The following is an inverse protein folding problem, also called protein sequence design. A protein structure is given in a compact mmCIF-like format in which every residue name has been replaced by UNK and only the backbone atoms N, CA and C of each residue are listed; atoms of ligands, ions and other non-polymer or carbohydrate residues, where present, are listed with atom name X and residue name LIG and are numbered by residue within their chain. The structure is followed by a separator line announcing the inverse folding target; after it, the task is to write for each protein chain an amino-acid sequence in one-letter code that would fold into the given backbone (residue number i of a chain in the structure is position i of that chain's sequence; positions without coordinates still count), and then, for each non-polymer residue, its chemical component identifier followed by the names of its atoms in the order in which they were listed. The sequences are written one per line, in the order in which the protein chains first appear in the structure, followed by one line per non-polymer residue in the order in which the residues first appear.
data_IF_960652060729
#
_entry.id   IF_960652060729
#
_cell.length_a   1.000
_cell.length_b   1.000
_cell.length_c   1.000
_cell.angle_alpha   90.00
_cell.angle_beta   90.00
_cell.angle_gamma   90.00
#
_symmetry.space_group_name_H-M   'P 1'
#
loop_
_entity.id
_entity.type
_entity.pdbx_description
1 polymer ?
#
# COMPACT_ATOMS: atom_id res chain seq x y z
N UNK A 1 -6.94 -0.48 39.62
CA UNK A 1 -5.96 -1.54 40.65
C UNK A 1 -6.57 -3.11 40.65
N UNK A 2 -7.42 -3.33 40.47
CA UNK A 2 -8.39 -4.90 40.13
C UNK A 2 -7.95 -4.91 38.48
N UNK A 3 -7.86 -4.00 37.45
CA UNK A 3 -7.50 -4.25 35.82
C UNK A 3 -6.01 -4.57 35.79
N UNK A 4 -5.40 -4.53 36.66
CA UNK A 4 -3.71 -4.92 36.96
C UNK A 4 -4.08 -6.18 37.20
N UNK A 5 -4.71 -6.90 38.30
CA UNK A 5 -4.65 -8.13 38.62
C UNK A 5 -5.26 -8.86 37.74
N UNK A 6 -5.99 -8.88 36.87
CA UNK A 6 -7.12 -9.29 35.64
C UNK A 6 -6.32 -9.68 34.72
N UNK A 7 -5.13 -8.55 34.65
CA UNK A 7 -4.13 -9.20 33.70
C UNK A 7 -3.11 -9.80 34.16
N UNK A 8 -2.65 -9.59 35.33
CA UNK A 8 -1.77 -10.16 35.65
C UNK A 8 -2.01 -11.98 35.63
N UNK A 9 -3.41 -12.73 35.94
CA UNK A 9 -3.91 -13.56 35.78
C UNK A 9 -3.84 -14.22 34.48
N UNK A 10 -4.04 -13.50 33.68
CA UNK A 10 -4.42 -14.23 32.24
C UNK A 10 -2.92 -14.09 31.82
N UNK A 11 -1.89 -12.87 31.82
CA UNK A 11 -0.15 -13.37 30.87
C UNK A 11 0.62 -14.87 32.12
N UNK A 12 -0.23 -14.89 33.63
CA UNK A 12 0.45 -16.66 33.89
C UNK A 12 -0.08 -17.43 32.74
N UNK A 13 -1.41 -17.59 32.34
CA UNK A 13 -1.77 -18.40 31.50
C UNK A 13 -1.30 -18.64 29.98
N UNK A 14 -0.48 -17.58 29.21
CA UNK A 14 -0.05 -17.65 28.25
C UNK A 14 1.60 -18.27 28.67
N UNK A 15 1.76 -18.31 29.70
CA UNK A 15 3.50 -18.65 30.22
C UNK A 15 3.27 -20.11 30.27
N UNK A 16 2.53 -21.38 30.28
CA UNK A 16 2.02 -22.27 30.67
C UNK A 16 3.68 -23.55 29.49
N UNK A 17 4.45 -23.93 30.45
CA UNK A 17 5.26 -24.82 30.33
C UNK A 17 4.40 -26.25 29.53
N UNK A 18 3.53 -26.51 29.51
CA UNK A 18 2.72 -27.88 28.98
C UNK A 18 2.43 -27.32 27.53
N UNK A 19 2.43 -26.01 26.92
CA UNK A 19 2.40 -26.13 25.42
C UNK A 19 3.62 -26.26 24.82
N UNK A 20 4.53 -25.43 25.66
CA UNK A 20 6.07 -25.82 25.00
C UNK A 20 6.52 -27.25 25.43
N UNK A 21 6.63 -27.80 25.99
CA UNK A 21 6.60 -29.41 26.15
C UNK A 21 6.41 -30.43 24.75
N UNK A 22 5.59 -30.07 24.47
CA UNK A 22 5.12 -31.08 23.79
C UNK A 22 5.59 -29.91 22.17
N UNK A 23 5.51 -28.66 21.77
CA UNK A 23 6.19 -28.59 20.91
C UNK A 23 8.04 -29.00 20.68
N UNK A 24 8.43 -28.81 22.10
CA UNK A 24 9.83 -29.19 21.81
C UNK A 24 9.68 -30.91 21.56
N UNK A 25 8.51 -31.47 21.85
CA UNK A 25 9.14 -32.86 21.51
C UNK A 25 8.83 -33.03 19.82
N UNK A 26 7.58 -32.72 19.57
CA UNK A 26 6.72 -32.69 18.30
C UNK A 26 7.49 -31.43 17.26
N UNK A 27 8.35 -30.88 17.43
CA UNK A 27 8.82 -29.71 16.45
C UNK A 27 10.62 -29.84 16.90
N UNK A 28 11.29 -31.34 17.08
CA UNK A 28 12.14 -31.16 17.28
C UNK A 28 13.42 -31.10 16.45
N UNK A 29 13.16 -31.35 15.01
CA UNK A 29 13.89 -31.63 13.82
C UNK A 29 13.67 -29.61 13.43
N UNK A 30 12.57 -29.56 13.57
CA UNK A 30 12.99 -28.53 12.86
C UNK A 30 13.17 -27.04 14.34
N UNK A 31 13.12 -27.46 15.18
CA UNK A 31 13.85 -26.52 16.24
C UNK A 31 15.13 -26.56 16.24
N UNK A 32 16.25 -27.56 16.14
CA UNK A 32 17.21 -27.71 15.43
C UNK A 32 17.87 -26.99 14.21
N UNK A 33 16.71 -26.97 13.31
CA UNK A 33 16.99 -26.18 11.96
C UNK A 33 16.94 -24.93 11.87
N UNK A 34 16.15 -24.39 13.18
CA UNK A 34 16.00 -22.52 13.01
C UNK A 34 16.30 -22.57 14.29
N UNK A 35 17.86 -21.68 14.19
CA UNK A 35 18.96 -21.29 15.22
C UNK A 35 18.12 -20.20 15.96
N UNK A 36 17.39 -19.28 15.60
CA UNK A 36 16.40 -18.53 16.35
C UNK A 36 15.08 -18.65 16.76
N UNK A 37 14.58 -19.77 16.57
CA UNK A 37 13.17 -20.33 17.68
C UNK A 37 14.68 -21.23 18.95
N UNK A 38 15.59 -22.08 18.80
CA UNK A 38 16.13 -23.01 19.42
C UNK A 38 16.81 -22.18 20.74
N UNK A 39 17.10 -20.79 20.16
CA UNK A 39 18.09 -19.96 20.87
C UNK A 39 16.85 -18.82 22.17
N UNK A 40 15.34 -18.90 22.03
CA UNK A 40 14.60 -18.50 22.87
C UNK A 40 14.39 -18.92 24.01
N UNK A 41 13.68 -18.06 25.26
CA UNK A 41 13.85 -17.96 26.26
C UNK A 41 12.81 -19.29 26.76
N UNK A 42 13.35 -20.10 27.46
CA UNK A 42 11.72 -20.96 27.69
C UNK A 42 11.01 -20.99 29.40
N UNK A 43 9.56 -21.30 28.75
CA UNK A 43 8.95 -21.33 29.49
C UNK A 43 7.77 -19.99 30.00
N UNK A 44 8.12 -19.23 28.91
CA UNK A 44 7.73 -17.53 28.12
C UNK A 44 6.61 -17.85 27.39
N UNK A 45 6.50 -19.17 26.71
CA UNK A 45 5.55 -18.86 26.03
C UNK A 45 6.18 -18.99 24.25
N UNK A 46 7.33 -18.43 24.20
CA UNK A 46 8.36 -18.04 23.04
C UNK A 46 8.55 -18.67 22.04
N UNK A 47 8.75 -20.19 22.28
CA UNK A 47 9.08 -21.15 21.16
C UNK A 47 7.89 -21.74 20.28
N UNK A 48 6.51 -21.86 20.81
CA UNK A 48 5.63 -21.91 20.08
C UNK A 48 5.20 -20.40 19.30
N UNK A 49 4.97 -19.76 19.26
CA UNK A 49 5.47 -18.88 18.63
C UNK A 49 6.32 -18.50 17.93
N UNK A 50 7.47 -18.75 18.10
CA UNK A 50 8.81 -18.57 16.74
C UNK A 50 8.43 -19.50 16.23
N UNK A 51 8.45 -21.14 16.20
CA UNK A 51 7.34 -21.80 15.46
C UNK A 51 6.27 -21.58 14.53
N UNK A 52 5.09 -20.91 14.97
CA UNK A 52 4.12 -20.51 14.63
C UNK A 52 4.31 -19.30 13.57
N UNK A 53 5.55 -18.50 14.07
CA UNK A 53 6.15 -17.43 13.04
C UNK A 53 6.91 -17.80 11.58
N UNK A 54 7.63 -19.01 12.04
CA UNK A 54 8.07 -19.92 11.09
C UNK A 54 7.42 -21.27 10.41
N UNK A 55 6.05 -21.02 10.04
CA UNK A 55 5.39 -22.34 9.67
C UNK A 55 5.32 -22.26 8.22
N UNK A 56 5.67 -21.58 7.67
CA UNK A 56 6.48 -21.64 6.03
C UNK A 56 7.33 -22.72 5.53
N UNK A 57 8.15 -22.69 7.15
CA UNK A 57 9.82 -23.47 6.62
C UNK A 57 9.41 -24.82 7.46
N UNK A 58 8.62 -24.94 8.08
CA UNK A 58 7.99 -26.21 8.53
C UNK A 58 7.59 -27.23 8.07
N UNK A 59 8.69 -28.08 7.12
CA UNK A 59 8.42 -29.16 6.05
C UNK A 59 7.70 -30.74 7.12
N UNK A 60 8.45 -30.57 8.47
CA UNK A 60 7.39 -32.32 8.67
C UNK A 60 6.08 -32.14 9.39
N UNK A 61 5.45 -32.76 8.69
CA UNK A 61 4.13 -33.70 8.52
C UNK A 61 3.54 -32.87 10.45
N UNK A 62 3.82 -33.95 11.14
CA UNK A 62 3.13 -33.78 12.87
C UNK A 62 3.40 -32.13 12.89
N UNK A 63 4.55 -31.63 12.89
CA UNK A 63 4.94 -30.03 13.36
C UNK A 63 4.02 -29.68 12.74
N UNK A 64 3.94 -29.48 11.33
CA UNK A 64 3.31 -28.30 10.68
C UNK A 64 1.68 -28.64 11.13
N UNK A 65 1.46 -30.01 11.29
CA UNK A 65 -0.02 -29.57 12.22
C UNK A 65 -0.38 -29.67 13.13
N UNK A 66 0.28 -29.54 14.04
CA UNK A 66 0.60 -28.82 15.69
C UNK A 66 0.64 -27.48 15.55
N UNK A 67 1.67 -26.66 14.78
CA UNK A 67 2.12 -25.39 14.54
C UNK A 67 0.26 -24.77 13.86
N UNK A 68 0.06 -25.68 12.87
CA UNK A 68 -1.66 -25.17 12.29
C UNK A 68 -2.22 -24.82 13.18
N UNK A 69 -2.50 -25.68 14.09
CA UNK A 69 -3.43 -25.87 15.46
C UNK A 69 -3.04 -24.53 16.35
N UNK A 70 -1.68 -24.65 16.47
CA UNK A 70 -1.47 -23.75 18.24
C UNK A 70 -1.26 -22.29 16.99
N UNK A 71 -1.46 -22.17 15.39
CA UNK A 71 -1.60 -20.79 14.82
C UNK A 71 -2.83 -20.33 15.40
N UNK A 72 -4.04 -21.03 15.03
CA UNK A 72 -5.10 -20.06 15.75
C UNK A 72 -5.50 -19.90 17.23
N UNK A 73 -4.49 -20.63 18.27
CA UNK A 73 -4.63 -20.50 19.50
C UNK A 73 -3.95 -19.21 19.94
N UNK A 74 -2.50 -19.16 18.85
CA UNK A 74 -1.72 -18.15 19.68
C UNK A 74 -2.31 -16.88 18.69
N UNK A 75 -2.98 -16.49 17.46
CA UNK A 75 -3.51 -15.53 16.99
C UNK A 75 -5.04 -15.04 17.49
N UNK A 76 -5.57 -16.20 18.38
CA UNK A 76 -6.84 -15.85 19.44
C UNK A 76 -6.18 -14.90 20.64
N UNK A 77 -5.23 -14.67 20.67
CA UNK A 77 -4.52 -13.95 22.13
C UNK A 77 -3.34 -13.45 22.01
N UNK A 78 -3.20 -12.33 21.08
CA UNK A 78 -1.87 -11.88 20.98
C UNK A 78 -0.62 -11.56 21.88
N UNK A 79 -1.61 -11.60 23.40
CA UNK A 79 -0.09 -12.28 24.42
C UNK A 79 0.39 -13.39 24.09
N UNK A 80 0.30 -14.17 23.82
CA UNK A 80 0.47 -15.34 23.01
C UNK A 80 2.05 -15.45 21.88
N UNK A 81 1.78 -14.05 21.39
CA UNK A 81 2.76 -13.69 20.44
C UNK A 81 4.21 -13.47 21.02
N UNK A 82 5.43 -14.09 20.81
CA UNK A 82 6.43 -13.66 21.25
C UNK A 82 6.70 -12.29 21.74
N UNK A 83 7.03 -12.37 23.14
CA UNK A 83 8.00 -10.99 23.66
C UNK A 83 7.31 -9.54 23.07
N UNK A 84 6.20 -9.63 22.43
CA UNK A 84 4.74 -9.03 22.39
C UNK A 84 4.28 -8.21 23.61
N UNK A 85 3.59 -8.85 24.57
CA UNK A 85 3.82 -8.03 25.96
C UNK A 85 4.97 -7.65 26.62
N UNK A 86 6.22 -7.54 26.32
CA UNK A 86 7.40 -7.36 27.14
C UNK A 86 7.76 -6.07 26.26
N UNK A 87 7.42 -5.95 25.45
CA UNK A 87 8.07 -4.57 23.88
C UNK A 87 6.90 -3.86 24.11
N UNK A 88 5.77 -4.07 24.40
CA UNK A 88 4.20 -2.81 24.32
C UNK A 88 4.32 -2.51 25.79
N UNK A 89 4.27 -3.33 26.69
CA UNK A 89 3.70 -2.97 28.09
C UNK A 89 3.62 -1.60 28.09
N UNK A 90 4.49 -0.65 28.29
CA UNK A 90 4.32 0.85 28.66
C UNK A 90 3.72 1.52 27.86
N UNK A 91 3.72 1.09 26.91
CA UNK A 91 3.13 1.99 25.25
C UNK A 91 1.64 1.55 25.56
N UNK A 92 0.99 0.21 25.80
CA UNK A 92 -0.32 -0.32 26.38
C UNK A 92 -0.93 0.86 27.70
N UNK A 93 -0.10 1.27 28.08
CA UNK A 93 -0.60 1.53 29.75
C UNK A 93 -0.59 3.24 29.57
N UNK A 94 0.14 3.70 28.97
CA UNK A 94 0.21 5.18 28.29
C UNK A 94 -0.93 5.97 27.27
N UNK A 95 -1.47 5.06 26.40
CA UNK A 95 -1.93 5.12 25.45
C UNK A 95 -3.64 4.63 25.86
N UNK A 96 -3.44 4.11 26.87
CA UNK A 96 -4.87 3.60 27.87
C UNK A 96 -5.79 2.32 26.79
N UNK A 97 -5.23 1.85 26.26
CA UNK A 97 -5.46 0.34 24.87
C UNK A 97 -6.00 -0.45 26.10
N UNK A 98 -6.00 -0.55 27.57
CA UNK A 98 -6.71 -1.21 28.17
C UNK A 98 -8.11 -1.26 28.46
N UNK A 99 -9.43 -1.47 27.83
CA UNK A 99 -10.60 -0.95 28.82
C UNK A 99 -11.31 -2.12 27.45
N UNK A 100 -12.19 -2.59 28.70
CA UNK A 100 -13.77 -3.60 28.07
C UNK A 100 -14.58 -3.01 28.97
N UNK A 101 -15.56 -3.01 28.38
CA UNK A 101 -16.75 -2.26 29.31
C UNK A 101 -16.75 -3.14 30.53
N UNK A 102 -17.37 -2.53 31.62
CA UNK A 102 -17.40 -3.43 33.03
C UNK A 102 -18.87 -4.27 33.11
N UNK A 103 -19.56 -3.79 32.25
CA UNK A 103 -20.79 -4.51 32.29
C UNK A 103 -21.13 -5.81 30.95
N UNK A 104 -20.15 -6.01 30.47
CA UNK A 104 -20.31 -7.31 29.72
C UNK A 104 -18.71 -8.18 29.71
N UNK A 105 -19.07 -9.28 30.28
CA UNK A 105 -18.04 -9.93 30.64
C UNK A 105 -17.38 -10.89 29.06
N UNK A 106 -16.83 -9.55 28.69
CA UNK A 106 -16.21 -10.17 26.96
C UNK A 106 -15.26 -10.69 26.94
N UNK A 107 -15.29 -12.54 26.56
CA UNK A 107 -13.71 -13.13 26.16
C UNK A 107 -13.09 -12.24 24.89
N UNK A 108 -13.82 -10.93 24.20
CA UNK A 108 -13.16 -11.29 22.99
C UNK A 108 -13.10 -9.39 23.00
N UNK A 109 -12.10 -8.63 24.79
CA UNK A 109 -11.37 -8.01 24.94
C UNK A 109 -9.83 -7.21 24.22
N UNK A 110 -9.49 -8.61 23.46
CA UNK A 110 -7.99 -8.49 23.33
C UNK A 110 -7.46 -8.39 21.94
N UNK A 111 -8.32 -8.33 21.05
CA UNK A 111 -8.19 -7.91 19.85
C UNK A 111 -8.15 -6.22 19.68
N UNK A 112 -8.83 -5.53 20.55
CA UNK A 112 -8.99 -4.45 20.90
C UNK A 112 -7.72 -3.79 21.21
N UNK A 113 -6.77 -4.60 22.29
CA UNK A 113 -5.74 -3.44 22.51
C UNK A 113 -4.73 -3.00 21.18
N UNK A 114 -4.08 -4.67 20.74
CA UNK A 114 -4.11 -4.59 19.08
C UNK A 114 -4.74 -3.05 18.07
N UNK A 115 -6.05 -3.60 17.92
CA UNK A 115 -6.16 -2.08 17.23
C UNK A 115 -6.07 -0.68 18.04
N UNK A 116 -6.24 -0.48 19.35
CA UNK A 116 -5.41 0.47 19.91
C UNK A 116 -4.22 0.78 19.41
N UNK A 117 -3.22 0.08 19.45
CA UNK A 117 -1.92 -0.11 19.32
C UNK A 117 -1.61 0.53 17.97
N UNK A 118 -2.15 -0.23 16.70
CA UNK A 118 -2.21 0.09 15.42
C UNK A 118 -2.62 1.49 15.11
N UNK A 119 -3.94 1.64 15.70
CA UNK A 119 -4.32 3.24 15.25
C UNK A 119 -3.42 4.51 16.48
N UNK A 120 -2.21 4.09 17.18
CA UNK A 120 -1.55 5.26 17.85
C UNK A 120 -0.25 4.75 16.56
N UNK A 121 -0.04 4.15 15.76
CA UNK A 121 1.15 3.65 15.37
C UNK A 121 0.67 4.81 13.69
N UNK A 122 -0.95 4.38 13.57
CA UNK A 122 -1.20 5.22 12.28
C UNK A 122 -1.12 6.58 13.27
N UNK A 123 -1.62 7.13 13.72
CA UNK A 123 -1.62 8.44 14.49
C UNK A 123 -0.35 9.35 14.58
N UNK A 124 0.66 8.45 14.93
CA UNK A 124 2.30 8.97 14.98
C UNK A 124 2.60 9.32 13.49
N UNK A 125 2.24 7.85 12.45
CA UNK A 125 2.49 8.51 10.93
C UNK A 125 2.09 9.84 10.84
N UNK A 126 0.97 10.01 11.06
CA UNK A 126 0.00 11.36 10.42
C UNK A 126 0.63 12.63 11.04
N UNK A 127 1.48 12.43 12.03
CA UNK A 127 1.89 13.62 12.97
C UNK A 127 1.25 14.16 13.73
N UNK A 128 0.35 13.64 14.19
CA UNK A 128 -1.46 14.62 14.86
C UNK A 128 -0.64 15.21 15.76
N UNK A 129 -1.33 16.37 16.11
CA UNK A 129 -0.50 17.29 17.42
C UNK A 129 -0.65 16.52 18.32
N UNK A 130 -0.44 16.34 19.87
CA UNK A 130 0.16 15.72 20.75
C UNK A 130 -0.05 14.50 20.91
N UNK A 131 0.00 13.96 20.05
CA UNK A 131 0.19 12.21 19.81
C UNK A 131 1.31 11.50 20.32
N UNK A 132 1.09 10.25 21.31
CA UNK A 132 2.11 9.88 22.05
C UNK A 132 3.10 9.10 20.74
N UNK A 133 4.26 8.92 21.10
CA UNK A 133 5.28 8.11 20.03
C UNK A 133 5.35 6.72 21.05
N UNK A 134 4.73 6.09 20.18
CA UNK A 134 5.44 4.61 20.30
C UNK A 134 6.35 4.01 20.60
N UNK A 135 7.14 2.97 21.75
CA UNK A 135 8.61 2.82 21.30
C UNK A 135 8.97 1.77 20.19
N UNK A 136 10.12 1.79 19.58
CA UNK A 136 10.57 0.90 18.24
C UNK A 136 10.11 0.02 18.95
N UNK A 137 10.93 -0.87 19.37
CA UNK A 137 10.53 -2.37 20.08
C UNK A 137 9.08 -2.90 19.85
N UNK A 138 8.01 -2.06 20.57
CA UNK A 138 6.44 -1.88 19.95
C UNK A 138 6.23 -1.80 19.15
N UNK A 139 6.51 -0.80 18.21
CA UNK A 139 6.27 -0.81 16.33
C UNK A 139 6.73 -1.78 15.60
N UNK A 140 7.85 -2.39 16.29
CA UNK A 140 7.74 -3.79 15.50
C UNK A 140 6.96 -4.86 15.92
N UNK A 141 7.00 -4.82 17.15
CA UNK A 141 5.85 -5.90 17.41
C UNK A 141 4.76 -5.86 17.23
N UNK A 142 4.34 -4.19 16.59
CA UNK A 142 2.49 -4.78 16.13
C UNK A 142 2.48 -4.84 15.13
N UNK A 143 3.98 -4.25 14.01
CA UNK A 143 4.19 -4.67 12.45
C UNK A 143 4.19 -6.00 12.39
N UNK A 144 4.63 -6.73 13.27
CA UNK A 144 4.81 -8.24 13.20
C UNK A 144 3.50 -8.84 13.43
N UNK A 145 3.01 -8.38 14.93
CA UNK A 145 1.36 -8.93 14.36
C UNK A 145 0.47 -8.74 13.27
N UNK A 146 0.58 -7.70 12.68
CA UNK A 146 -0.21 -7.87 11.65
C UNK A 146 0.50 -8.15 10.53
N UNK A 147 1.53 -8.51 10.07
CA UNK A 147 2.44 -9.20 9.05
C UNK A 147 1.49 -10.77 9.30
N UNK A 148 1.98 -11.43 10.57
CA UNK A 148 1.75 -12.73 10.62
C UNK A 148 -0.23 -12.74 10.57
N UNK A 149 -0.75 -12.31 10.79
CA UNK A 149 -2.15 -11.93 11.29
C UNK A 149 -3.36 -11.89 9.46
N UNK A 150 -2.00 -11.19 8.50
CA UNK A 150 -2.38 -10.96 7.16
C UNK A 150 -2.90 -12.40 6.63
N UNK A 151 -2.52 -13.41 6.17
CA UNK A 151 -2.89 -14.72 5.23
C UNK A 151 -4.10 -14.96 6.19
N UNK A 152 -5.16 -15.28 7.02
CA UNK A 152 -6.04 -15.15 6.69
C UNK A 152 -6.80 -13.75 7.94
N UNK A 153 -8.23 -13.82 7.34
CA UNK A 153 -8.71 -12.81 8.16
C UNK A 153 -8.86 -13.09 9.61
N UNK A 154 -9.39 -14.10 9.70
CA UNK A 154 -9.47 -15.30 11.28
C UNK A 154 -8.72 -14.70 12.12
N UNK A 155 -7.58 -14.80 11.82
CA UNK A 155 -6.22 -14.44 12.69
C UNK A 155 -5.89 -12.88 13.58
N UNK A 156 -6.92 -12.47 12.48
CA UNK A 156 -7.32 -10.87 12.68
C UNK A 156 -8.64 -10.69 13.35
N UNK A 157 -8.22 -10.90 14.68
CA UNK A 157 -9.81 -10.92 15.81
C UNK A 157 -10.34 -9.41 15.81
N UNK A 158 -9.55 -8.51 15.26
CA UNK A 158 -10.64 -7.27 15.63
C UNK A 158 -11.54 -7.26 14.35
N UNK A 159 -10.53 -7.48 13.53
CA UNK A 159 -10.99 -7.12 11.82
C UNK A 159 -12.32 -7.91 11.41
N UNK A 160 -11.74 -9.22 12.22
CA UNK A 160 -12.91 -10.24 12.10
C UNK A 160 -14.01 -10.13 12.89
N UNK A 161 -14.34 -9.47 14.17
CA UNK A 161 -15.13 -9.35 14.67
C UNK A 161 -15.97 -8.00 13.81
N UNK A 162 -15.28 -6.85 13.57
CA UNK A 162 -15.60 -5.73 12.79
C UNK A 162 -16.39 -5.90 11.10
N UNK A 163 -15.81 -6.89 10.66
CA UNK A 163 -15.84 -7.42 9.09
C UNK A 163 -16.92 -8.87 8.92
N UNK A 164 -16.98 -9.46 9.38
CA UNK A 164 -18.14 -11.00 9.88
C UNK A 164 -19.11 -10.51 8.79
N UNK A 165 -19.98 -9.63 8.70
CA UNK A 165 -21.06 -9.34 8.46
C UNK A 165 -21.04 -9.20 7.19
N UNK A 166 -20.05 -7.84 6.63
CA UNK A 166 -19.72 -7.38 5.80
C UNK A 166 -19.22 -8.69 4.69
N UNK A 167 -18.21 -9.53 5.30
CA UNK A 167 -17.86 -10.94 4.73
C UNK A 167 -18.71 -11.69 4.15
N UNK A 168 -19.86 -11.64 4.95
CA UNK A 168 -20.89 -12.43 4.52
C UNK A 168 -21.51 -12.01 3.23
N UNK A 169 -22.10 -10.82 3.20
CA UNK A 169 -22.05 -10.09 2.26
C UNK A 169 -21.70 -9.53 0.38
N UNK A 170 -20.50 -9.50 1.14
CA UNK A 170 -19.97 -9.03 -0.45
C UNK A 170 -18.90 -10.20 -0.75
N UNK A 171 -18.18 -11.01 0.01
CA UNK A 171 -17.13 -11.76 0.13
C UNK A 171 -17.64 -13.49 0.38
N UNK A 172 -18.49 -13.71 0.19
CA UNK A 172 -19.42 -15.42 0.64
C UNK A 172 -18.48 -16.66 0.28
N UNK A 173 -18.28 -16.21 -0.92
CA UNK A 173 -17.90 -17.24 -1.74
C UNK A 173 -16.13 -16.78 -2.07
N UNK A 174 -15.51 -16.21 -1.06
CA UNK A 174 -14.24 -15.78 -1.18
C UNK A 174 -13.58 -16.64 -0.21
N UNK A 175 -12.58 -17.66 -0.50
CA UNK A 175 -11.90 -18.54 0.41
C UNK A 175 -11.08 -17.65 1.36
N UNK A 176 -10.82 -18.13 2.53
CA UNK A 176 -10.20 -17.74 3.54
C UNK A 176 -8.17 -18.36 2.97
N UNK A 177 -7.33 -17.89 3.83
CA UNK A 177 -6.05 -17.79 3.62
C UNK A 177 -5.46 -16.81 2.30
N UNK A 178 -4.46 -16.90 2.49
CA UNK A 178 -3.45 -15.98 0.98
C UNK A 178 -4.31 -14.54 1.40
N UNK A 179 -4.53 -14.13 1.89
CA UNK A 179 -5.11 -12.44 2.09
C UNK A 179 -6.03 -12.39 1.34
N UNK A 180 -7.18 -13.49 0.97
CA UNK A 180 -7.99 -13.00 -0.44
C UNK A 180 -9.05 -12.34 0.14
N UNK A 181 -9.76 -13.15 1.22
CA UNK A 181 -10.82 -11.82 2.54
C UNK A 181 -10.21 -10.44 2.17
N UNK A 182 -9.21 -9.86 2.62
CA UNK A 182 -8.82 -8.88 2.67
C UNK A 182 -8.96 -8.15 1.25
N UNK A 183 -8.07 -8.80 0.15
CA UNK A 183 -8.38 -8.50 -1.24
C UNK A 183 -10.03 -8.05 -1.47
N UNK A 184 -10.96 -9.02 -1.12
CA UNK A 184 -12.26 -8.50 -1.46
C UNK A 184 -12.72 -7.74 -0.71
N UNK A 185 -12.83 -7.61 0.29
CA UNK A 185 -13.44 -6.30 1.76
C UNK A 185 -12.52 -5.17 1.01
N UNK A 186 -11.32 -4.74 0.83
CA UNK A 186 -10.85 -3.44 0.23
C UNK A 186 -11.52 -2.81 -1.07
N UNK A 187 -11.97 -3.97 -2.02
CA UNK A 187 -12.74 -3.62 -3.08
C UNK A 187 -14.44 -2.80 -2.60
N UNK A 188 -14.83 -3.45 -1.94
CA UNK A 188 -16.06 -3.06 -1.54
C UNK A 188 -16.12 -2.36 0.12
N UNK A 189 -14.69 -1.98 0.29
CA UNK A 189 -14.95 -0.65 1.17
C UNK A 189 -15.41 0.43 1.51
N UNK A 190 -15.89 1.30 0.10
CA UNK A 190 -16.91 2.19 -0.09
C UNK A 190 -17.99 2.07 -0.83
N UNK A 191 -18.61 0.71 -0.56
CA UNK A 191 -19.94 0.48 -0.53
C UNK A 191 -21.10 1.06 0.35
N UNK A 192 -21.73 1.41 -0.38
CA UNK A 192 -22.75 2.22 0.94
C UNK A 192 -23.25 1.10 2.12
N UNK A 193 -23.62 0.09 1.68
CA UNK A 193 -24.03 -1.02 2.90
C UNK A 193 -22.70 -1.70 3.53
N UNK A 194 -21.43 -0.59 3.20
CA UNK A 194 -20.27 -1.81 3.82
C UNK A 194 -20.53 -1.24 5.68
N UNK A 195 -20.29 -1.57 6.41
CA UNK A 195 -20.57 -1.08 8.16
C UNK A 195 -19.47 -0.20 8.55
N UNK A 196 -19.52 0.75 8.65
CA UNK A 196 -18.78 1.48 9.30
C UNK A 196 -17.45 1.08 10.44
N UNK A 197 -17.81 0.51 11.29
CA UNK A 197 -16.73 -0.45 11.98
C UNK A 197 -15.74 -1.38 10.75
N UNK A 198 -16.24 -2.02 9.92
CA UNK A 198 -15.46 -2.48 8.96
C UNK A 198 -14.80 -1.67 7.90
N UNK A 199 -15.15 -0.53 8.18
CA UNK A 199 -14.90 0.47 7.14
C UNK A 199 -13.29 0.87 7.47
N UNK A 200 -13.63 1.35 9.63
CA UNK A 200 -12.79 1.45 9.74
C UNK A 200 -11.13 1.02 10.38
N UNK A 201 -11.58 -0.67 10.32
CA UNK A 201 -10.53 -1.48 10.15
C UNK A 201 -10.09 -2.16 9.52
N UNK A 202 -10.46 -1.63 8.15
CA UNK A 202 -9.73 -1.93 6.48
C UNK A 202 -8.99 -0.75 6.62
N UNK A 203 -9.75 0.83 7.19
CA UNK A 203 -8.65 1.73 6.63
C UNK A 203 -7.19 1.90 7.69
N UNK A 204 -7.17 1.32 9.02
CA UNK A 204 -6.24 1.09 9.57
C UNK A 204 -5.56 0.00 8.97
N UNK A 205 -5.91 -0.86 8.41
CA UNK A 205 -4.86 -2.10 7.97
C UNK A 205 -4.56 -1.97 6.51
N UNK A 206 -4.85 -1.09 5.97
CA UNK A 206 -4.34 -0.37 4.41
C UNK A 206 -3.32 0.57 5.07
N UNK A 207 -3.52 1.55 5.89
CA UNK A 207 -2.09 2.43 6.42
C UNK A 207 -1.32 1.66 7.13
N UNK A 208 -1.37 0.59 7.88
CA UNK A 208 -0.20 -0.46 8.26
C UNK A 208 0.42 -1.36 6.86
N UNK A 209 0.15 -1.23 6.19
CA UNK A 209 0.75 -1.98 4.64
C UNK A 209 1.01 -1.11 3.87
N UNK A 210 0.29 0.34 3.94
CA UNK A 210 1.61 1.34 3.39
C UNK A 210 2.54 2.01 3.62
N UNK A 211 2.70 1.53 5.34
CA UNK A 211 3.89 1.46 6.18
C UNK A 211 5.34 0.51 5.90
N UNK A 212 4.44 -0.80 5.94
CA UNK A 212 5.41 -1.90 5.29
C UNK A 212 4.41 -2.65 4.51
N UNK A 213 4.95 -3.01 3.35
CA UNK A 213 4.24 -4.13 2.43
C UNK A 213 4.09 -5.42 3.04
N UNK A 214 4.73 -5.92 3.84
CA UNK A 214 4.93 -7.30 4.54
C UNK A 214 3.23 -7.21 5.20
N UNK A 215 2.92 -6.47 5.83
CA UNK A 215 1.29 -6.41 6.58
C UNK A 215 0.61 -7.22 5.11
N UNK A 216 0.78 -6.96 3.88
CA UNK A 216 -0.19 -7.62 3.19
C UNK A 216 0.65 -8.97 2.40
N UNK A 217 -0.29 -10.10 3.18
CA UNK A 217 0.54 -11.20 2.59
C UNK A 217 0.79 -11.33 1.22
N UNK A 218 -0.27 -11.48 0.32
CA UNK A 218 -0.36 -11.88 -1.06
C UNK A 218 0.96 -11.01 -1.48
N UNK A 219 0.64 -9.73 -1.20
CA UNK A 219 1.73 -8.50 -2.10
C UNK A 219 3.08 -8.96 -1.73
N UNK A 220 3.23 -9.27 -0.28
CA UNK A 220 4.85 -10.01 0.35
C UNK A 220 5.08 -11.07 -0.49
N UNK A 221 4.11 -11.97 -0.68
CA UNK A 221 4.32 -13.79 -1.16
C UNK A 221 4.69 -13.33 -2.57
N UNK A 222 4.16 -12.44 -3.88
CA UNK A 222 4.03 -13.08 -4.83
C UNK A 222 5.64 -11.82 -5.50
N UNK A 223 5.82 -10.34 -5.02
CA UNK A 223 6.91 -9.77 -5.14
C UNK A 223 7.89 -9.84 -4.57
N UNK A 224 8.36 -10.90 -3.51
CA UNK A 224 9.29 -11.69 -2.70
C UNK A 224 10.43 -12.29 -3.94
N UNK A 225 10.38 -13.00 -5.12
CA UNK A 225 10.87 -13.31 -5.82
C UNK A 225 11.60 -11.92 -6.54
N UNK A 226 10.78 -11.15 -6.89
CA UNK A 226 11.17 -9.89 -8.09
C UNK A 226 11.72 -9.01 -7.42
N UNK A 227 11.75 -8.99 -5.86
CA UNK A 227 12.20 -7.72 -4.62
C UNK A 227 13.89 -8.19 -4.68
N UNK A 228 13.95 -9.83 -4.42
CA UNK A 228 15.25 -10.45 -4.66
C UNK A 228 16.25 -10.46 -6.01
N UNK A 229 15.41 -10.81 -6.62
CA UNK A 229 15.95 -10.51 -8.63
C UNK A 229 16.39 -9.08 -8.66
N UNK A 230 15.72 -8.21 -8.58
CA UNK A 230 16.53 -6.66 -8.92
C UNK A 230 16.77 -6.51 -7.46
N UNK A 231 16.83 -6.43 -6.49
CA UNK A 231 17.94 -6.29 -5.23
C UNK A 231 17.01 -4.70 -5.03
N UNK A 232 15.87 -4.81 -4.34
CA UNK A 232 15.05 -3.55 -4.41
C UNK A 232 14.97 -3.72 -2.55
N UNK A 233 16.43 -3.19 -2.26
CA UNK A 233 16.67 -3.01 -0.64
C UNK A 233 16.59 -1.65 0.04
N UNK A 234 15.90 -1.45 0.93
CA UNK A 234 16.29 0.27 1.39
C UNK A 234 17.54 0.25 1.94
N UNK A 235 17.93 0.95 1.79
CA UNK A 235 19.27 1.74 2.72
C UNK A 235 18.68 2.16 3.88
N UNK A 236 19.25 1.09 4.82
CA UNK A 236 18.76 1.94 6.47
C UNK A 236 19.22 2.62 6.93
N UNK A 237 20.34 3.85 6.42
CA UNK A 237 20.75 4.47 6.76
C UNK A 237 20.27 5.88 6.91
N UNK A 238 18.83 5.60 6.36
CA UNK A 238 17.70 7.02 5.92
C UNK A 238 17.00 7.05 7.05
N UNK A 239 16.51 7.88 7.91
CA UNK A 239 15.26 7.75 9.12
C UNK A 239 14.15 8.31 8.20
N UNK A 240 13.82 8.90 7.18
CA UNK A 240 12.67 9.01 6.39
C UNK A 240 12.07 7.72 5.37
N UNK A 241 13.62 6.76 5.55
CA UNK A 241 13.16 5.60 4.26
C UNK A 241 12.47 4.63 5.05
N UNK A 242 11.73 5.07 6.73
CA UNK A 242 11.21 3.86 7.55
C UNK A 242 9.38 3.95 6.93
N UNK A 243 9.35 5.06 6.75
CA UNK A 243 7.96 5.26 6.46
C UNK A 243 7.50 5.04 5.03
N UNK A 244 8.31 5.20 4.15
CA UNK A 244 7.88 5.20 2.46
C UNK A 244 8.67 4.05 2.17
N UNK A 245 8.46 2.71 3.03
CA UNK A 245 8.66 1.69 2.30
C UNK A 245 8.57 0.99 1.54
N UNK A 246 6.86 0.92 1.41
CA UNK A 246 6.26 0.40 -0.01
C UNK A 246 6.36 1.32 -1.36
N UNK A 247 6.04 2.24 -0.94
CA UNK A 247 6.71 3.83 -2.50
C UNK A 247 7.86 3.12 -3.01
N UNK A 248 8.72 3.00 -2.00
CA UNK A 248 10.02 3.16 -2.89
C UNK A 248 10.62 1.28 -3.44
N UNK A 249 9.78 0.74 -2.67
CA UNK A 249 9.46 -1.09 -3.37
C UNK A 249 9.06 -1.04 -5.05
N UNK A 250 8.28 -0.16 -4.54
CA UNK A 250 7.07 -0.37 -5.96
C UNK A 250 7.99 0.80 -6.90
N UNK A 251 8.32 1.73 -7.21
CA UNK A 251 8.74 2.46 -7.99
C UNK A 251 10.48 1.33 -8.41
N UNK A 252 10.99 0.77 -7.47
CA UNK A 252 12.34 0.33 -8.31
C UNK A 252 11.51 -1.31 -8.90
N UNK A 253 10.65 -1.79 -8.27
CA UNK A 253 10.08 -2.67 -9.44
C UNK A 253 9.77 -2.19 -10.63
N UNK A 254 9.12 -1.21 -10.73
CA UNK A 254 8.26 -0.31 -11.97
C UNK A 254 9.85 0.20 -13.05
N UNK A 255 10.83 0.60 -12.18
CA UNK A 255 11.83 0.99 -12.72
C UNK A 255 12.22 -0.07 -14.17
N UNK A 256 12.44 -1.49 -13.33
CA UNK A 256 13.15 -2.72 -13.79
C UNK A 256 11.71 -3.23 -15.30
N UNK A 257 10.18 -2.44 -14.76
CA UNK A 257 9.24 -2.73 -16.14
C UNK A 257 9.75 -1.80 -17.12
N UNK A 258 9.99 -0.33 -17.06
CA UNK A 258 10.51 0.46 -17.57
C UNK A 258 11.25 -0.09 -18.41
N UNK A 259 12.52 -0.46 -17.99
CA UNK A 259 13.61 -0.96 -18.39
C UNK A 259 13.56 -2.59 -19.22
N UNK A 260 11.98 -2.89 -19.09
CA UNK A 260 11.82 -3.98 -20.01
C UNK A 260 11.97 -5.03 -19.27
N UNK A 261 13.03 -4.77 -18.38
CA UNK A 261 12.60 -6.18 -17.72
C UNK A 261 11.54 -6.66 -16.92
N UNK A 262 11.69 -8.31 -16.58
CA UNK A 262 10.55 -9.08 -16.18
C UNK A 262 10.23 -9.21 -15.01
N UNK A 263 9.35 -8.36 -14.53
CA UNK A 263 8.20 -8.78 -13.18
C UNK A 263 6.96 -9.34 -13.47
N UNK A 264 6.74 -10.75 -12.22
CA UNK A 264 6.39 -12.01 -12.57
C UNK A 264 4.13 -11.11 -12.56
N UNK A 265 3.65 -11.79 -13.15
CA UNK A 265 2.45 -11.22 -13.58
C UNK A 265 1.50 -11.47 -11.81
N UNK A 266 1.93 -12.17 -11.00
CA UNK A 266 1.48 -11.99 -9.51
C UNK A 266 1.77 -10.77 -8.85
N UNK A 267 3.14 -10.72 -9.06
CA UNK A 267 3.40 -9.52 -8.56
C UNK A 267 3.35 -7.88 -8.87
N UNK A 268 3.02 -7.99 -10.34
CA UNK A 268 2.54 -6.78 -10.97
C UNK A 268 0.77 -6.38 -10.79
N UNK A 269 0.43 -7.68 -10.61
CA UNK A 269 -0.93 -7.72 -10.23
C UNK A 269 -1.37 -7.23 -9.08
N UNK A 270 -0.47 -7.33 -8.10
CA UNK A 270 -0.52 -6.82 -6.38
C UNK A 270 0.07 -5.43 -6.32
N UNK A 271 0.67 -4.96 -7.31
CA UNK A 271 1.57 -3.59 -7.45
C UNK A 271 0.61 -2.70 -7.61
N UNK A 272 -0.53 -3.20 -9.16
CA UNK A 272 -1.76 -2.70 -9.83
C UNK A 272 -3.08 -2.20 -8.53
N UNK A 273 -3.03 -3.83 -7.49
CA UNK A 273 -4.05 -3.55 -7.08
C UNK A 273 -3.62 -2.26 -5.62
N UNK A 274 -2.73 -2.56 -5.48
CA UNK A 274 -1.89 -1.29 -4.48
C UNK A 274 -2.29 0.12 -4.40
N UNK A 275 -1.52 0.18 -6.24
CA UNK A 275 -1.82 1.49 -6.75
C UNK A 275 -3.05 2.09 -6.91
N UNK A 276 -4.41 1.19 -7.00
CA UNK A 276 -5.58 1.37 -7.02
C UNK A 276 -5.97 1.57 -5.58
N UNK A 277 -5.69 1.10 -4.83
CA UNK A 277 -5.89 1.61 -3.34
C UNK A 277 -5.55 3.07 -3.21
N UNK A 278 -4.67 3.24 -3.41
CA UNK A 278 -3.58 4.59 -3.04
C UNK A 278 -4.64 5.68 -3.68
N UNK A 279 -4.92 5.64 -5.00
CA UNK A 279 -5.65 6.42 -5.89
C UNK A 279 -7.38 6.70 -5.36
N UNK A 280 -7.68 5.72 -4.75
CA UNK A 280 -9.02 5.35 -4.30
C UNK A 280 -8.86 6.34 -2.82
N UNK A 281 -8.11 6.15 -1.86
CA UNK A 281 -8.14 6.96 -0.87
C UNK A 281 -6.71 7.66 -0.52
N UNK A 282 -6.51 9.09 -0.31
CA UNK A 282 -5.98 9.65 -0.23
C UNK A 282 -5.38 9.85 0.97
N UNK A 283 -6.22 9.49 2.18
CA UNK A 283 -5.72 8.79 3.72
C UNK A 283 -4.52 7.43 4.10
N UNK A 284 -4.29 6.86 2.50
CA UNK A 284 -3.11 6.28 2.83
C UNK A 284 -2.12 6.64 1.93
N UNK A 285 -1.61 7.63 1.65
CA UNK A 285 -0.37 8.46 2.05
C UNK A 285 -0.43 9.88 2.53
N UNK A 286 0.55 9.41 3.74
CA UNK A 286 0.53 10.52 4.85
C UNK A 286 1.15 11.77 4.40
N UNK A 287 1.96 12.47 3.07
CA UNK A 287 2.08 13.56 3.01
C UNK A 287 1.15 14.15 1.91
N UNK A 288 0.32 13.46 1.61
CA UNK A 288 -1.16 14.43 0.79
C UNK A 288 -1.94 14.56 2.80
N UNK A 289 -2.19 13.97 3.09
CA UNK A 289 -2.78 14.14 4.68
C UNK A 289 -2.00 15.18 5.18
N UNK A 290 -0.70 15.85 4.93
CA UNK A 290 -0.11 16.25 6.39
C UNK A 290 -0.30 17.85 5.07
N UNK A 291 0.16 17.23 3.77
CA UNK A 291 0.87 18.54 3.09
C UNK A 291 -0.36 19.36 2.53
N UNK A 292 -1.67 18.87 2.30
CA UNK A 292 -2.45 19.18 1.41
C UNK A 292 -4.11 19.33 2.34
N UNK A 293 -3.67 19.43 3.52
CA UNK A 293 -4.78 19.68 4.62
C UNK A 293 -5.82 20.96 4.49
N UNK A 294 -4.94 21.66 4.52
CA UNK A 294 -5.67 23.08 4.05
C UNK A 294 -6.27 23.25 2.81
N UNK A 295 -5.95 22.76 1.55
CA UNK A 295 -6.24 22.83 0.24
C UNK A 295 -7.81 21.33 0.56
N UNK A 296 -7.83 20.90 0.94
CA UNK A 296 -8.94 19.61 1.21
C UNK A 296 -9.88 20.25 1.79
N UNK A 297 -9.64 20.78 2.94
CA UNK A 297 -10.95 21.79 3.97
C UNK A 297 -11.22 22.82 3.10
N UNK A 298 -10.51 23.42 2.62
CA UNK A 298 -11.13 24.90 2.21
C UNK A 298 -11.46 24.55 0.58
N UNK A 299 -11.21 23.88 0.36
CA UNK A 299 -11.55 23.58 -1.42
C UNK A 299 -12.04 22.74 -2.24
N UNK A 300 -12.09 21.01 -1.53
CA UNK A 300 -12.85 19.82 -1.57
C UNK A 300 -14.00 19.48 -0.52
N UNK A 301 -14.70 20.42 -0.24
CA UNK A 301 -15.99 20.36 0.69
C UNK A 301 -16.07 19.01 1.27
N UNK A 302 -15.23 18.64 2.06
CA UNK A 302 -15.14 17.52 2.51
C UNK A 302 -14.29 16.48 2.27
N UNK A 303 -14.86 15.03 2.63
CA UNK A 303 -13.91 13.65 2.38
C UNK A 303 -14.51 13.28 1.46
N UNK A 304 -13.87 13.07 0.01
CA UNK A 304 -14.73 12.01 -1.54
C UNK A 304 -13.81 10.94 -1.01
N UNK A 305 -14.75 10.25 -1.17
CA UNK A 305 -13.88 8.51 -1.33
C UNK A 305 -14.06 8.39 -3.32
N UNK A 306 -13.73 6.81 -3.34
CA UNK A 306 -13.45 6.55 -4.89
C UNK A 306 -12.55 7.62 -5.69
N UNK A 307 -11.43 7.97 -4.91
CA UNK A 307 -10.35 8.91 -5.90
C UNK A 307 -11.17 10.34 -6.10
N UNK A 308 -11.93 10.66 -5.66
CA UNK A 308 -12.31 12.27 -5.59
C UNK A 308 -12.09 13.43 -4.97
N UNK A 309 -11.54 12.89 -3.85
CA UNK A 309 -10.70 14.18 -3.41
C UNK A 309 -9.48 14.05 -3.41
N UNK A 310 -8.62 13.14 -4.93
CA UNK A 310 -7.14 13.48 -5.42
C UNK A 310 -7.77 13.97 -6.61
N UNK A 311 -8.78 13.46 -7.28
CA UNK A 311 -9.04 14.57 -8.41
C UNK A 311 -9.88 16.34 -7.97
N UNK A 312 -10.19 16.48 -7.06
CA UNK A 312 -10.38 17.93 -6.54
C UNK A 312 -8.90 18.34 -6.56
N UNK A 313 -8.04 17.87 -5.57
CA UNK A 313 -6.73 18.30 -5.33
C UNK A 313 -6.13 18.49 -6.90
N UNK A 314 -6.06 17.73 -7.64
CA UNK A 314 -5.89 18.04 -9.21
C UNK A 314 -5.86 19.15 -9.69
N UNK A 315 -7.39 19.69 -9.73
CA UNK A 315 -8.50 20.18 -10.13
C UNK A 315 -8.04 22.03 -9.74
N UNK A 316 -7.90 21.59 -8.40
CA UNK A 316 -7.16 22.60 -7.31
C UNK A 316 -5.60 23.03 -8.45
N UNK A 317 -5.32 21.79 -8.26
CA UNK A 317 -3.62 22.46 -8.93
C UNK A 317 -3.64 22.65 -10.34
N UNK A 318 -4.57 22.22 -10.88
CA UNK A 318 -4.49 23.09 -12.59
C UNK A 318 -5.35 24.55 -12.71
N UNK A 319 -6.21 24.45 -12.48
CA UNK A 319 -7.32 25.56 -12.39
C UNK A 319 -6.62 26.51 -11.62
N UNK A 320 -5.95 26.77 -10.44
CA UNK A 320 -5.34 28.02 -9.75
C UNK A 320 -3.95 27.86 -9.59
N UNK A 321 -3.26 26.87 -9.87
CA UNK A 321 -1.74 27.13 -9.64
C UNK A 321 -1.22 27.41 -8.53
N UNK A 322 -2.14 27.70 -7.20
CA UNK A 322 -2.04 27.67 -5.36
C UNK A 322 -2.48 26.70 -4.96
N UNK A 323 -1.51 25.63 -5.25
CA UNK A 323 -1.33 24.70 -4.02
C UNK A 323 0.09 25.67 -3.30
N UNK A 324 -0.27 25.05 -2.01
CA UNK A 324 0.99 25.39 -1.33
C UNK A 324 2.16 24.35 -2.09
N UNK A 325 3.76 24.57 -1.82
CA UNK A 325 4.63 24.17 -2.84
C UNK A 325 4.81 22.43 -1.99
N UNK A 326 4.83 22.21 -0.72
CA UNK A 326 4.70 21.03 -0.45
C UNK A 326 3.31 20.22 -0.38
N UNK A 327 2.17 21.05 -0.94
CA UNK A 327 0.79 19.87 -1.52
C UNK A 327 0.73 19.55 -2.96
N UNK A 328 1.74 20.85 -3.70
CA UNK A 328 1.85 20.42 -5.26
C UNK A 328 2.45 18.91 -5.22
N UNK A 329 4.00 19.08 -4.36
CA UNK A 329 5.23 18.03 -4.84
C UNK A 329 4.21 16.31 -4.11
N UNK A 330 3.58 16.92 -3.04
CA UNK A 330 3.06 15.28 -2.59
C UNK A 330 2.18 14.72 -3.50
N UNK A 331 0.84 16.12 -3.71
CA UNK A 331 0.48 15.08 -4.81
C UNK A 331 1.27 14.83 -6.38
N UNK A 332 2.08 15.30 -6.49
CA UNK A 332 3.07 14.82 -8.07
C UNK A 332 3.89 13.76 -7.48
N UNK A 333 4.42 13.98 -6.54
CA UNK A 333 4.72 12.16 -6.15
C UNK A 333 3.77 11.08 -6.06
N UNK A 334 2.61 11.26 -5.31
CA UNK A 334 1.46 9.91 -4.86
C UNK A 334 1.08 9.57 -6.70
N UNK A 335 1.00 10.28 -7.68
CA UNK A 335 0.57 10.74 -8.83
C UNK A 335 1.96 9.69 -10.15
N UNK A 336 3.23 10.11 -9.64
CA UNK A 336 4.27 8.70 -10.26
C UNK A 336 4.53 7.90 -9.24
N UNK A 337 3.92 7.51 -7.97
CA UNK A 337 4.13 6.06 -7.60
C UNK A 337 2.75 5.37 -8.12
N UNK A 338 1.75 6.16 -8.23
CA UNK A 338 0.35 5.35 -8.83
C UNK A 338 0.40 5.06 -10.46
N UNK A 339 0.79 5.79 -11.12
CA UNK A 339 1.64 6.03 -12.34
C UNK A 339 0.12 5.88 -12.92
N UNK A 340 -1.31 6.37 -13.25
CA UNK A 340 -2.67 5.81 -13.79
C UNK A 340 -1.90 6.23 -15.06
N UNK A 341 -1.82 6.99 -15.90
CA UNK A 341 -1.06 7.49 -16.86
C UNK A 341 -0.83 6.00 -17.78
N UNK A 342 0.10 4.76 -17.17
CA UNK A 342 0.12 3.69 -17.63
C UNK A 342 -0.98 2.87 -17.83
N UNK A 343 -1.96 3.08 -16.82
CA UNK A 343 -3.29 2.18 -16.86
C UNK A 343 -4.45 3.06 -15.99
N UNK A 344 -5.31 3.03 -16.86
CA UNK A 344 -6.61 4.12 -16.31
C UNK A 344 -7.17 3.11 -15.36
N UNK A 345 -7.28 2.31 -14.88
CA UNK A 345 -8.18 1.16 -14.16
C UNK A 345 -7.52 1.36 -12.95
N UNK A 346 -6.48 1.82 -12.56
CA UNK A 346 -5.70 1.87 -11.31
C UNK A 346 -6.78 3.64 -11.02
N UNK A 347 -6.97 4.31 -11.62
CA UNK A 347 -8.12 5.91 -11.35
C UNK A 347 -9.96 5.17 -11.24
N UNK A 348 -10.07 4.83 -10.27
CA UNK A 348 -11.49 4.71 -10.15
C UNK A 348 -12.15 5.85 -10.38
N UNK A 349 -11.68 6.82 -10.19
CA UNK A 349 -12.67 7.95 -10.42
C UNK A 349 -12.49 8.35 -12.02
N UNK A 350 -11.79 8.63 -12.82
CA UNK A 350 -11.80 8.14 -13.89
C UNK A 350 -12.26 7.04 -14.74
N UNK A 351 -12.35 6.20 -14.08
CA UNK A 351 -12.52 5.00 -15.06
C UNK A 351 -14.19 5.07 -15.00
N UNK A 352 -14.64 4.98 -13.86
CA UNK A 352 -15.95 5.31 -13.60
C UNK A 352 -16.34 6.57 -14.31
N UNK A 353 -15.58 7.61 -14.36
CA UNK A 353 -16.69 8.89 -15.41
C UNK A 353 -16.49 8.62 -16.96
N UNK A 354 -15.48 7.98 -17.57
CA UNK A 354 -15.44 7.43 -18.50
C UNK A 354 -15.93 6.20 -19.33
N UNK A 355 -16.26 5.37 -18.67
CA UNK A 355 -17.01 3.82 -18.96
C UNK A 355 -17.74 4.06 -20.19
N UNK A 356 -18.48 4.94 -20.43
CA UNK A 356 -19.85 5.37 -21.45
C UNK A 356 -18.87 5.30 -23.11
N UNK A 357 -17.76 6.20 -22.81
CA UNK A 357 -17.13 6.72 -23.91
C UNK A 357 -16.38 5.60 -24.08
N UNK A 358 -15.46 4.85 -22.98
CA UNK A 358 -14.54 3.85 -23.44
C UNK A 358 -15.50 2.78 -24.56
N UNK A 359 -16.61 2.32 -23.54
CA UNK A 359 -17.52 1.63 -24.72
C UNK A 359 -17.74 1.57 -26.14
N UNK A 360 -18.07 3.16 -26.20
CA UNK A 360 -18.55 3.30 -27.44
C UNK A 360 -17.83 4.15 -28.43
N UNK A 361 -16.54 4.62 -28.01
CA UNK A 361 -15.57 5.31 -28.73
C UNK A 361 -14.27 4.43 -29.15
N UNK A 362 -14.11 3.48 -27.87
CA UNK A 362 -12.93 2.70 -27.49
C UNK A 362 -12.82 1.66 -27.51
N UNK A 363 -13.66 0.75 -27.79
CA UNK A 363 -14.10 -0.68 -27.44
C UNK A 363 -13.04 -1.72 -28.36
N UNK A 364 -12.61 -1.14 -29.33
CA UNK A 364 -11.73 -1.74 -29.92
C UNK A 364 -10.11 -1.86 -29.49
N UNK A 365 -9.81 -1.33 -28.18
CA UNK A 365 -8.59 -1.11 -27.64
C UNK A 365 -8.76 -1.93 -26.21
N UNK A 366 -8.14 -2.83 -26.31
CA UNK A 366 -7.85 -3.81 -25.03
C UNK A 366 -7.92 -3.03 -23.74
N UNK A 367 -8.53 -3.75 -23.01
CA UNK A 367 -8.77 -3.27 -21.17
C UNK A 367 -7.48 -3.28 -20.85
N UNK A 368 -7.06 -1.84 -20.13
CA UNK A 368 -6.02 -2.04 -19.50
C UNK A 368 -4.65 -1.60 -20.48
N UNK A 369 -4.84 -1.24 -21.63
CA UNK A 369 -3.95 -0.82 -22.73
C UNK A 369 -3.81 0.48 -22.12
N UNK A 370 -2.15 1.32 -22.07
CA UNK A 370 -2.16 2.68 -22.14
C UNK A 370 -2.98 3.36 -23.17
N UNK A 371 -2.84 3.21 -24.52
CA UNK A 371 -3.45 3.11 -25.67
C UNK A 371 -4.76 3.76 -25.03
N UNK A 372 -5.76 3.37 -24.00
CA UNK A 372 -7.29 3.77 -24.21
C UNK A 372 -7.08 5.66 -23.70
N UNK A 373 -6.25 5.89 -22.81
CA UNK A 373 -5.89 7.21 -22.51
C UNK A 373 -5.59 8.16 -24.01
N UNK A 374 -5.13 7.63 -24.60
CA UNK A 374 -4.71 8.21 -25.93
C UNK A 374 -6.01 8.29 -26.97
N UNK A 375 -7.00 7.39 -26.77
CA UNK A 375 -8.16 7.30 -27.60
C UNK A 375 -9.05 8.46 -27.09
N UNK A 376 -9.39 8.17 -25.13
CA UNK A 376 -10.04 9.04 -24.57
C UNK A 376 -9.65 10.67 -24.84
N UNK A 377 -8.76 10.94 -25.04
CA UNK A 377 -8.34 12.49 -25.17
C UNK A 377 -8.76 12.47 -26.91
N UNK A 378 -8.30 11.48 -27.70
CA UNK A 378 -8.37 12.15 -29.36
C UNK A 378 -10.08 12.27 -29.01
N UNK A 379 -11.02 11.71 -28.91
CA UNK A 379 -12.34 12.26 -28.53
C UNK A 379 -13.17 13.39 -27.96
N UNK A 380 -12.29 13.93 -26.79
CA UNK A 380 -12.33 15.11 -25.82
C UNK A 380 -13.24 16.52 -26.51
N UNK A 381 -13.72 16.55 -27.47
CA UNK A 381 -14.02 17.59 -28.54
C UNK A 381 -15.31 16.94 -29.14
N UNK A 382 -15.31 15.53 -29.16
CA UNK A 382 -16.29 14.56 -30.03
C UNK A 382 -17.72 14.50 -29.00
N UNK A 383 -18.65 14.75 -30.17
CA UNK A 383 -20.15 14.24 -29.34
C UNK A 383 -20.08 13.00 -28.36
N UNK A 384 -19.09 12.62 -28.15
CA UNK A 384 -19.28 10.60 -27.72
C UNK A 384 -18.64 11.21 -26.40
N UNK A 385 -17.67 12.62 -25.97
CA UNK A 385 -17.39 12.64 -24.58
C UNK A 385 -18.43 13.26 -23.99
N UNK A 386 -18.34 12.56 -22.32
CA UNK A 386 -19.29 13.32 -21.01
C UNK A 386 -18.24 13.98 -20.49
N UNK A 387 -18.93 14.97 -19.75
CA UNK A 387 -18.76 16.37 -18.99
C UNK A 387 -17.88 15.73 -18.00
N UNK A 388 -18.25 15.11 -17.34
CA UNK A 388 -17.67 14.33 -15.89
C UNK A 388 -16.42 13.32 -16.66
N UNK A 389 -15.89 12.69 -17.79
CA UNK A 389 -15.39 12.17 -18.57
C UNK A 389 -14.06 12.69 -18.35
N UNK A 390 -14.17 14.03 -19.29
CA UNK A 390 -13.68 15.17 -19.76
C UNK A 390 -12.97 16.18 -18.62
N UNK A 391 -13.66 16.20 -17.63
CA UNK A 391 -13.10 17.08 -16.65
C UNK A 391 -11.69 16.02 -15.59
N UNK A 392 -11.98 14.56 -15.11
CA UNK A 392 -11.14 13.74 -14.80
C UNK A 392 -10.38 13.57 -15.86
N UNK A 393 -10.15 13.16 -17.18
CA UNK A 393 -9.25 13.26 -18.24
C UNK A 393 -8.55 14.86 -18.18
N UNK A 394 -8.82 15.95 -18.07
CA UNK A 394 -8.23 17.17 -18.56
C UNK A 394 -7.10 17.38 -17.05
N UNK A 395 -8.02 16.84 -15.72
CA UNK A 395 -7.06 16.88 -14.63
C UNK A 395 -6.00 15.64 -14.62
N UNK A 396 -6.29 14.87 -14.80
CA UNK A 396 -4.62 14.03 -15.00
C UNK A 396 -3.88 14.29 -16.09
N UNK A 397 -4.30 14.75 -16.64
CA UNK A 397 -3.20 15.19 -17.92
C UNK A 397 -2.70 16.26 -18.36
N UNK A 398 -2.99 16.95 -16.70
CA UNK A 398 -2.24 18.34 -16.45
C UNK A 398 -0.89 17.71 -15.90
N UNK A 399 -0.55 16.66 -15.06
CA UNK A 399 0.51 16.36 -14.73
C UNK A 399 0.52 15.38 -15.81
N UNK A 400 0.48 14.43 -16.51
CA UNK A 400 0.91 13.90 -17.27
C UNK A 400 1.81 14.91 -18.50
N UNK A 401 1.19 15.62 -19.11
CA UNK A 401 1.90 17.15 -19.91
C UNK A 401 2.91 17.81 -18.83
N UNK A 402 3.69 17.52 -18.02
CA UNK A 402 4.21 18.38 -17.27
C UNK A 402 5.31 17.23 -16.53
N UNK A 403 5.48 16.10 -16.69
CA UNK A 403 6.55 15.22 -16.46
C UNK A 403 6.50 14.19 -17.79
N UNK A 404 7.20 14.16 -18.57
CA UNK A 404 7.08 12.85 -19.66
C UNK A 404 7.56 11.47 -19.22
N UNK A 405 7.74 11.19 -17.54
CA UNK A 405 8.19 10.14 -17.30
C UNK A 405 6.66 9.59 -17.20
N UNK A 406 5.23 10.09 -17.03
CA UNK A 406 3.87 10.07 -16.56
C UNK A 406 3.22 9.83 -17.92
N UNK A 407 4.00 9.81 -18.89
CA UNK A 407 3.44 9.39 -20.72
C UNK A 407 4.61 8.33 -20.86
N UNK A 408 3.13 6.87 -20.68
CA UNK A 408 4.29 5.93 -21.03
C UNK A 408 4.70 5.74 -22.32
N UNK A 409 3.82 6.12 -23.67
CA UNK A 409 4.58 6.22 -24.93
C UNK A 409 5.56 6.85 -25.05
N UNK A 410 5.42 8.36 -24.57
CA UNK A 410 6.81 9.13 -24.74
C UNK A 410 8.23 8.14 -23.78
N UNK A 411 7.81 7.97 -22.71
CA UNK A 411 9.06 7.25 -22.01
C UNK A 411 9.36 6.20 -22.48
N UNK A 412 9.06 5.28 -22.50
CA UNK A 412 9.29 4.22 -23.21
C UNK A 412 10.26 4.30 -25.13
N UNK A 413 9.66 5.37 -25.54
CA UNK A 413 10.34 5.63 -26.96
C UNK A 413 11.43 6.50 -26.44
N UNK A 414 11.76 7.66 -25.94
CA UNK A 414 12.61 8.33 -25.47
C UNK A 414 13.49 8.27 -24.44
N UNK A 415 13.01 7.49 -23.57
CA UNK A 415 14.11 7.35 -22.16
C UNK A 415 15.82 7.64 -22.78
N UNK A 416 16.46 6.33 -23.48
CA UNK A 416 17.75 6.18 -23.93
C UNK A 416 18.36 7.66 -24.63
N UNK A 417 17.68 8.55 -25.26
CA UNK A 417 17.91 9.90 -25.41
C UNK A 417 17.59 10.68 -24.51
N UNK A 418 16.88 10.49 -23.66
CA UNK A 418 16.88 11.47 -22.87
C UNK A 418 17.60 11.23 -21.95
N UNK A 419 18.06 10.22 -21.52
CA UNK A 419 19.55 9.50 -20.62
C UNK A 419 20.80 10.53 -21.27
N UNK A 420 20.81 9.83 -23.01
CA UNK A 420 22.01 10.71 -23.60
C UNK A 420 22.59 12.00 -23.84
N UNK A 421 21.18 13.00 -24.08
CA UNK A 421 20.80 13.87 -24.44
C UNK A 421 20.65 15.25 -23.69
N UNK A 422 19.43 14.30 -22.67
CA UNK A 422 19.09 15.68 -21.57
C UNK A 422 19.87 15.26 -20.54
N UNK A 423 20.70 14.44 -19.87
CA UNK A 423 21.25 13.79 -19.05
C UNK A 423 19.87 13.30 -17.71
N UNK A 424 19.17 12.75 -18.11
CA UNK A 424 18.35 11.99 -17.26
C UNK A 424 18.62 10.83 -17.31
N UNK A 425 18.98 9.67 -16.04
CA UNK A 425 19.51 8.49 -16.37
C UNK A 425 18.36 7.37 -15.81
N UNK A 426 17.56 7.93 -15.28
CA UNK A 426 16.29 7.34 -14.91
C UNK A 426 14.77 7.37 -14.79
N UNK A 427 14.27 6.38 -14.58
CA UNK A 427 12.72 6.79 -14.17
C UNK A 427 12.13 7.40 -13.05
N UNK A 428 12.76 6.60 -11.95
CA UNK A 428 12.56 7.48 -10.45
C UNK A 428 14.14 8.16 -10.21
N UNK A 429 14.78 8.78 -11.04
CA UNK A 429 15.89 9.42 -10.52
C UNK A 429 15.42 11.06 -11.23
N UNK A 430 15.06 12.03 -10.17
CA UNK A 430 15.31 13.48 -10.47
C UNK A 430 16.77 14.15 -10.80
N UNK A 431 16.82 14.42 -12.07
CA UNK A 431 17.88 15.20 -12.42
C UNK A 431 17.73 16.91 -11.24
N UNK A 432 18.98 16.80 -11.15
CA UNK A 432 19.04 18.71 -10.80
C UNK A 432 19.33 19.46 -11.55
N UNK A 433 19.66 19.29 -12.64
CA UNK A 433 19.79 20.05 -13.74
C UNK A 433 19.06 20.36 -14.90
N UNK A 434 17.87 19.25 -14.71
CA UNK A 434 17.21 19.59 -15.70
C UNK A 434 15.29 18.97 -14.87
N UNK A 435 14.63 19.74 -14.83
CA UNK A 435 13.32 19.56 -14.19
C UNK A 435 12.26 18.24 -15.62
N UNK A 436 11.60 17.72 -14.63
CA UNK A 436 11.26 16.84 -15.61
C UNK A 436 10.22 17.28 -17.14
N UNK A 437 9.79 18.80 -16.92
CA UNK A 437 8.70 19.72 -17.66
C UNK A 437 10.08 19.97 -18.67
N UNK A 438 10.71 20.00 -18.52
CA UNK A 438 12.28 20.30 -19.85
C UNK A 438 12.99 19.64 -20.49
N UNK A 439 12.37 18.24 -19.92
CA UNK A 439 12.79 17.38 -20.51
C UNK A 439 12.47 17.18 -22.20
N UNK A 440 10.73 17.32 -22.27
CA UNK A 440 10.25 17.62 -23.68
C UNK A 440 10.65 18.56 -24.35
N UNK A 441 10.83 19.65 -24.35
CA UNK A 441 11.40 20.69 -24.77
C UNK A 441 12.84 20.29 -24.91
N UNK A 442 14.02 19.96 -24.19
CA UNK A 442 15.05 19.15 -25.02
C UNK A 442 15.09 17.99 -25.91
N UNK A 443 14.13 16.88 -25.54
CA UNK A 443 14.23 16.47 -26.26
C UNK A 443 13.34 16.85 -27.87
N UNK A 444 12.54 17.37 -27.64
CA UNK A 444 11.94 17.99 -28.88
C UNK A 444 12.97 18.87 -29.93
N UNK A 445 13.85 20.04 -29.12
CA UNK A 445 14.72 20.81 -29.63
C UNK A 445 15.81 19.89 -30.33
N UNK A 446 16.16 18.92 -30.04
CA UNK A 446 16.79 17.47 -30.26
C UNK A 446 17.02 16.82 -31.47
N UNK A 447 14.81 16.81 -31.68
CA UNK A 447 14.78 16.35 -32.89
C UNK A 447 14.57 17.08 -34.11
N UNK A 448 14.40 18.22 -33.92
CA UNK A 448 13.92 19.56 -35.16
C UNK A 448 15.52 20.08 -35.23
N UNK A 449 16.16 20.06 -34.94
CA UNK A 449 17.48 20.67 -35.50
C UNK A 449 17.75 20.31 -37.00
N UNK A 450 17.93 21.69 -37.70
CA UNK A 450 17.86 21.71 -39.21
C UNK A 450 19.66 21.52 -39.84
N UNK A 451 19.90 20.48 -40.32
CA UNK A 451 21.23 20.90 -40.76
C UNK A 451 21.97 21.56 -40.80
N UNK A 452 22.30 22.55 -40.66
CA UNK A 452 22.64 24.17 -40.40
C UNK A 452 23.72 24.19 -39.19
N UNK A 453 22.84 23.37 -37.88
CA UNK A 453 23.00 23.12 -37.07
C UNK A 453 24.13 21.82 -36.10
N UNK A 454 24.31 21.08 -37.20
CA UNK A 454 25.59 19.84 -37.06
C UNK A 454 24.40 18.54 -36.79
N UNK A 455 24.68 17.81 -37.55
CA UNK A 455 24.17 16.20 -37.12
C UNK A 455 22.67 16.14 -37.17
N UNK A 456 21.72 15.46 -37.90
CA UNK A 456 20.88 14.66 -38.06
C UNK A 456 20.76 13.40 -37.30
N UNK A 457 20.50 13.69 -35.71
CA UNK A 457 19.71 12.58 -35.54
C UNK A 457 18.35 11.79 -35.76
N UNK A 458 18.39 10.72 -36.56
CA UNK A 458 16.78 9.88 -36.56
C UNK A 458 16.34 9.96 -35.51
N UNK A 459 15.73 10.81 -34.73
CA UNK A 459 14.61 10.39 -33.65
C UNK A 459 13.11 10.46 -34.58
N UNK A 460 12.70 8.65 -34.07
CA UNK A 460 11.46 8.68 -34.20
C UNK A 460 10.79 9.23 -33.53
N UNK A 461 10.32 10.39 -33.24
CA UNK A 461 8.59 10.80 -33.18
C UNK A 461 8.00 10.98 -34.19
N UNK A 462 7.38 9.69 -34.19
CA UNK A 462 5.97 9.90 -35.10
C UNK A 462 4.78 10.58 -33.88
N UNK A 463 4.24 11.93 -35.07
CA UNK A 463 3.11 12.68 -34.80
C UNK A 463 2.58 12.21 -33.47
N UNK A 464 2.08 12.56 -32.17
CA UNK A 464 1.75 12.16 -30.63
C UNK A 464 0.85 12.98 -31.04
N UNK A 465 -0.77 12.59 -30.21
CA UNK A 465 -2.08 13.40 -30.38
C UNK A 465 -1.79 14.33 -28.57
N UNK A 466 -0.70 14.09 -27.75
CA UNK A 466 -0.51 15.23 -26.97
C UNK A 466 -0.08 16.40 -27.69
N UNK A 467 0.21 16.70 -29.15
CA UNK A 467 1.07 17.32 -29.29
C UNK A 467 0.33 18.90 -29.65
N UNK A 468 -0.84 19.00 -29.50
CA UNK A 468 -1.71 20.01 -29.91
C UNK A 468 -1.92 21.02 -28.81
N UNK A 469 -0.63 22.26 -28.42
CA UNK A 469 -1.30 23.03 -27.41
C UNK A 469 -2.38 24.20 -28.30
#
# INVERSE_FOLDING_TARGET
NIHILLWNYKLNLTTDPKFESVAVEVCKTTINGLKECAGVDRGKGYLVSCLVEHRTNISEYQCSQYITKMTSIVFSDYRLICGFMDQCKDDINKLHCGSVNTGEKDIHSQGEVIACLEKGLVSEAEEQPGQYTIKEDCKKAIMRVAELSSDDFHLDRHLYFACREDRERFCENTPAGEGKVYKCLFNHKFEESMSDKCKDALSTRQKLIAQDYKVSYSLAKACKPDLRKYRCNMDTSMPRAREAKLSYLLLCLEAAVHRGQTVSGECQGEMLDYRRMLMEDYSLSPEIVLHCRGEIDTHCSGLHHKGRTLHCLMRVSRDKGILEGHCQKALQTLIQETDPGADYRIDRALNEACESVIQTACKHIRNGDPMILSCLMEHLYTDKMVEDCEHRLLELQYFISRDWKLDPILYKKCQNDAARICHTHGWNETSEFMPPGAVFSCLYRHAYRTEMQGRRVRLTLTKHPHLTL
#
